data_IF_611702403331
#
_entry.id   IF_611702403331
#
_cell.length_a   1.000
_cell.length_b   1.000
_cell.length_c   1.000
_cell.angle_alpha   90.00
_cell.angle_beta   90.00
_cell.angle_gamma   90.00
#
_symmetry.space_group_name_H-M   'P 1'
#
loop_
_entity.id
_entity.type
_entity.pdbx_description
1 polymer ?
#
# COMPACT_ATOMS: atom_id res chain seq x y z
N UNK A 1 -1.38 -0.23 -22.64
CA UNK A 1 -1.42 -1.39 -22.05
C UNK A 1 -2.06 -0.89 -20.45
N UNK A 2 -3.22 -0.76 -19.87
CA UNK A 2 -3.55 -0.40 -18.77
C UNK A 2 -3.29 -1.89 -17.81
N UNK A 3 -2.07 -1.62 -16.75
CA UNK A 3 -2.02 -2.54 -16.05
C UNK A 3 -3.21 -2.33 -14.24
N UNK A 4 -3.88 -3.60 -14.69
CA UNK A 4 -5.05 -3.51 -13.64
C UNK A 4 -4.82 -3.64 -12.24
N UNK A 5 -5.31 -2.85 -11.57
CA UNK A 5 -5.42 -2.91 -10.44
C UNK A 5 -6.29 -3.86 -9.78
N UNK A 6 -5.62 -5.36 -10.04
CA UNK A 6 -6.28 -6.75 -9.03
C UNK A 6 -6.27 -6.87 -8.06
N UNK A 7 -5.08 -6.29 -7.40
CA UNK A 7 -4.67 -6.47 -5.75
C UNK A 7 -4.18 -7.98 -5.90
N UNK A 8 -3.53 -7.87 -6.54
CA UNK A 8 -2.61 -9.72 -6.89
C UNK A 8 -1.33 -9.13 -7.38
N UNK A 9 -0.97 -8.41 -8.45
CA UNK A 9 -0.11 -8.31 -9.51
C UNK A 9 0.52 -6.48 -8.90
N UNK A 10 1.51 -6.59 -8.97
CA UNK A 10 2.76 -4.82 -9.17
C UNK A 10 2.00 -4.50 -9.90
N UNK A 11 1.69 -3.39 -10.36
CA UNK A 11 0.69 -2.50 -10.97
C UNK A 11 1.90 -1.62 -11.62
N UNK A 12 3.22 -1.78 -11.23
CA UNK A 12 4.66 -0.91 -11.77
C UNK A 12 5.36 -2.05 -12.95
N UNK A 13 4.94 -3.03 -12.70
CA UNK A 13 5.98 -4.47 -13.40
C UNK A 13 4.61 -5.97 -13.70
N UNK A 14 4.04 -5.79 -12.94
CA UNK A 14 3.76 -7.05 -13.59
C UNK A 14 3.35 -8.29 -12.82
N UNK A 15 4.79 -8.22 -11.91
CA UNK A 15 4.94 -9.11 -11.03
C UNK A 15 4.07 -9.29 -9.89
N UNK A 16 4.16 -11.22 -9.49
CA UNK A 16 3.17 -11.50 -8.26
C UNK A 16 4.47 -11.69 -7.13
N UNK A 17 5.62 -11.73 -7.12
CA UNK A 17 6.39 -11.62 -6.09
C UNK A 17 6.71 -10.48 -4.98
N UNK A 18 6.10 -10.43 -3.60
CA UNK A 18 6.64 -10.03 -2.83
C UNK A 18 7.00 -10.31 -1.72
N UNK A 19 8.07 -9.19 -1.43
CA UNK A 19 8.34 -9.38 0.23
C UNK A 19 7.79 -8.76 1.48
N UNK A 20 7.98 -9.16 2.86
CA UNK A 20 7.85 -8.60 3.31
C UNK A 20 8.89 -7.09 3.72
N UNK A 21 8.16 -6.23 3.69
CA UNK A 21 9.34 -4.98 3.48
C UNK A 21 9.02 -4.28 5.36
N UNK A 22 10.40 -4.21 5.74
CA UNK A 22 10.32 -3.33 7.01
C UNK A 22 10.84 -2.16 6.88
N UNK A 23 10.25 -0.69 6.85
CA UNK A 23 10.72 0.49 6.44
C UNK A 23 10.22 1.43 7.68
N UNK A 24 11.24 1.79 8.27
CA UNK A 24 10.83 2.67 9.83
C UNK A 24 10.27 4.20 9.26
N UNK A 25 10.48 4.66 8.21
CA UNK A 25 10.30 6.04 7.78
C UNK A 25 8.70 5.69 6.96
N UNK A 26 8.27 4.77 6.76
CA UNK A 26 7.23 4.30 6.41
C UNK A 26 6.06 4.08 7.14
N UNK A 27 6.68 3.78 8.25
CA UNK A 27 6.13 2.81 9.64
C UNK A 27 5.73 4.02 10.18
N UNK A 28 6.68 4.89 10.64
CA UNK A 28 6.14 6.21 11.02
C UNK A 28 5.45 7.23 10.47
N UNK A 29 5.75 7.56 8.81
CA UNK A 29 4.88 8.13 7.73
C UNK A 29 3.15 7.74 8.07
N UNK A 30 3.31 6.13 7.69
CA UNK A 30 1.92 5.65 7.67
C UNK A 30 1.59 4.89 8.66
N UNK A 31 0.74 5.65 9.37
CA UNK A 31 0.63 4.56 11.00
C UNK A 31 -0.45 3.38 10.77
N UNK A 32 -1.08 3.29 9.54
CA UNK A 32 -1.66 1.94 8.91
C UNK A 32 -0.64 0.82 8.67
N UNK A 33 0.86 0.65 8.63
CA UNK A 33 1.36 0.23 8.20
C UNK A 33 2.37 -0.75 9.46
N UNK A 34 1.72 -0.22 10.62
CA UNK A 34 2.99 -0.60 11.96
C UNK A 34 2.96 -2.18 12.00
N UNK A 35 1.86 -2.67 11.60
CA UNK A 35 1.35 -4.31 11.69
C UNK A 35 2.43 -5.45 10.65
N UNK A 36 2.76 -4.89 10.05
CA UNK A 36 3.90 -5.23 8.71
C UNK A 36 2.79 -5.62 7.90
N UNK A 37 1.45 -4.59 7.46
CA UNK A 37 1.19 -4.25 6.17
C UNK A 37 1.62 -3.89 5.20
N UNK A 38 3.23 -3.87 5.02
CA UNK A 38 3.76 -3.65 3.90
C UNK A 38 4.68 -4.94 3.20
N UNK A 39 4.58 -4.79 1.67
CA UNK A 39 4.85 -5.45 0.83
C UNK A 39 5.65 -4.76 -0.10
N UNK A 40 7.07 -5.25 -0.23
CA UNK A 40 8.00 -4.88 -1.46
C UNK A 40 7.81 -5.76 -2.63
N UNK A 41 7.20 -5.28 -3.34
CA UNK A 41 7.89 -5.79 -4.89
C UNK A 41 9.19 -6.37 -5.29
N UNK A 42 9.70 -7.38 -5.55
CA UNK A 42 10.96 -7.99 -5.52
C UNK A 42 11.65 -7.42 -7.27
N UNK A 43 10.79 -7.42 -8.03
CA UNK A 43 10.92 -7.30 -9.15
C UNK A 43 11.42 -5.26 -9.35
N UNK A 44 10.45 -4.41 -8.75
CA UNK A 44 10.90 -2.87 -9.30
C UNK A 44 10.93 -2.35 -7.31
N UNK A 45 10.96 -3.27 -6.51
CA UNK A 45 10.99 -1.95 -5.30
C UNK A 45 9.92 -1.41 -4.86
N UNK A 46 8.57 -1.66 -5.99
CA UNK A 46 7.82 -0.70 -5.63
C UNK A 46 6.72 -1.23 -4.05
N UNK A 47 6.27 -0.51 -3.10
CA UNK A 47 5.99 -0.85 -1.71
C UNK A 47 4.21 -0.95 -1.65
N UNK A 48 3.65 -1.98 -0.79
CA UNK A 48 2.02 -1.85 -1.55
C UNK A 48 1.70 -2.45 0.01
N UNK A 49 0.63 -1.69 0.36
CA UNK A 49 -0.16 -1.82 1.48
C UNK A 49 -0.68 -3.42 1.63
N UNK A 50 -0.75 -3.71 2.61
CA UNK A 50 -1.59 -5.34 2.45
C UNK A 50 -3.17 -4.83 3.29
N UNK A 51 -3.45 -6.04 2.70
CA UNK A 51 -5.27 -5.66 3.06
C UNK A 51 -5.09 -6.80 4.36
N UNK A 52 -5.56 -6.21 5.53
CA UNK A 52 -6.00 -7.80 6.44
C UNK A 52 -6.26 -8.48 6.56
N UNK A 53 -7.84 -8.09 5.64
CA UNK A 53 -8.74 -9.56 5.82
C UNK A 53 -8.05 -10.38 4.84
N UNK A 54 -7.83 -10.46 3.57
CA UNK A 54 -7.41 -11.22 2.63
C UNK A 54 -6.02 -11.05 1.98
N UNK A 55 -5.00 -10.46 2.75
CA UNK A 55 -3.57 -10.61 2.72
C UNK A 55 -3.40 -10.06 0.90
N UNK A 56 -4.62 -9.48 0.25
CA UNK A 56 -3.95 -9.11 -1.21
C UNK A 56 -3.54 -7.38 -0.95
N UNK A 57 -3.05 -6.85 -1.99
CA UNK A 57 -2.12 -5.66 -2.06
C UNK A 57 -3.06 -5.07 -2.22
N UNK A 58 -3.53 -3.80 -1.37
CA UNK A 58 -4.34 -2.73 -1.39
C UNK A 58 -4.21 -1.85 -1.83
N UNK A 59 -3.35 -1.16 -1.67
CA UNK A 59 -2.65 0.25 -2.78
C UNK A 59 -1.03 0.51 -2.71
N UNK A 60 -0.75 1.02 -3.51
CA UNK A 60 0.78 1.05 -4.14
C UNK A 60 1.35 2.32 -2.64
N UNK A 61 2.16 1.86 -1.65
CA UNK A 61 2.60 3.11 -0.65
C UNK A 61 4.02 3.97 -1.38
N UNK A 62 4.14 5.25 -0.79
CA UNK A 62 5.56 5.87 -1.11
C UNK A 62 5.51 7.38 -0.83
N UNK A 63 6.96 7.74 -0.77
CA UNK A 63 6.94 8.79 0.55
C UNK A 63 6.33 10.11 0.04
N UNK A 64 5.63 10.36 -1.58
CA UNK A 64 5.27 11.45 -1.66
C UNK A 64 3.37 11.06 -1.76
N UNK A 65 3.53 9.75 -1.35
CA UNK A 65 1.52 9.21 -1.71
C UNK A 65 0.99 10.61 -1.12
N UNK A 66 -0.25 10.63 -1.71
CA UNK A 66 -0.96 12.08 -1.65
C UNK A 66 -2.74 11.01 -0.89
N UNK A 67 -3.30 11.83 -0.52
CA UNK A 67 -4.50 11.32 0.11
C UNK A 67 -5.82 10.82 -0.74
N UNK A 68 -5.98 11.43 -1.96
CA UNK A 68 -6.49 10.91 -3.34
C UNK A 68 -5.89 9.09 -3.95
N UNK A 69 -4.98 9.03 -3.82
CA UNK A 69 -4.57 8.05 -4.34
C UNK A 69 -4.51 6.81 -3.72
N UNK A 70 -5.11 6.73 -1.91
CA UNK A 70 -5.48 5.84 -1.04
C UNK A 70 -6.48 5.47 -1.30
N UNK A 71 -7.13 4.57 -1.91
CA UNK A 71 -8.81 3.61 -2.12
C UNK A 71 -9.12 3.59 -0.82
N UNK A 72 -10.27 3.91 -0.86
CA UNK A 72 -11.11 3.43 0.60
C UNK A 72 -11.76 2.23 1.08
N UNK A 73 -11.28 1.39 -0.50
CA UNK A 73 -11.65 -0.44 -0.73
C UNK A 73 -10.47 -1.03 -1.00
N UNK A 74 -10.46 -2.41 -0.62
CA UNK A 74 -9.54 -3.15 -1.11
C UNK A 74 -10.10 -3.64 -2.40
N UNK A 75 -8.42 -3.61 -3.60
CA UNK A 75 -9.46 -3.91 -4.68
C UNK A 75 -9.86 -5.03 -4.67
N UNK A 76 -9.35 -6.36 -4.13
CA UNK A 76 -9.54 -7.70 -4.02
C UNK A 76 -10.61 -8.43 -3.66
N UNK A 77 -11.11 -7.52 -2.23
CA UNK A 77 -12.00 -8.08 -1.31
C UNK A 77 -12.74 -6.72 -1.23
N UNK A 78 -13.02 -5.74 -1.16
CA UNK A 78 -13.83 -4.91 -1.09
C UNK A 78 -13.96 -4.15 0.34
N UNK A 79 -12.69 -5.06 1.22
CA UNK A 79 -12.58 -4.17 2.58
C UNK A 79 -12.03 -2.86 2.79
N UNK A 80 -12.84 -2.26 3.65
CA UNK A 80 -12.70 -0.88 4.41
C UNK A 80 -11.86 -0.81 5.66
N UNK A 81 -10.28 -0.82 4.88
CA UNK A 81 -9.48 0.06 5.94
C UNK A 81 -9.37 0.83 6.75
N UNK A 82 -10.14 1.09 7.93
CA UNK A 82 -11.14 2.66 8.45
C UNK A 82 -9.75 3.14 9.01
N UNK A 83 -7.87 2.55 9.09
CA UNK A 83 -7.15 3.45 9.70
C UNK A 83 -6.86 4.75 7.91
N UNK A 84 -6.88 3.80 6.69
CA UNK A 84 -6.24 4.90 5.59
C UNK A 84 -7.55 5.55 5.09
N UNK A 85 -8.67 5.27 5.85
CA UNK A 85 -10.05 5.86 5.57
C UNK A 85 -9.94 7.50 6.32
N UNK A 86 -9.33 7.40 7.34
CA UNK A 86 -9.09 8.72 7.96
C UNK A 86 -7.76 9.36 7.59
N UNK A 87 -7.12 8.44 7.09
CA UNK A 87 -5.65 9.41 6.42
C UNK A 87 -6.02 10.27 5.58
N UNK A 88 -5.94 11.46 6.31
CA UNK A 88 -5.93 13.01 5.43
C UNK A 88 -5.11 13.39 4.63
N UNK A 89 -3.74 12.45 3.95
CA UNK A 89 -2.62 12.87 3.52
C UNK A 89 -1.39 13.52 4.04
N UNK A 90 -1.70 13.41 5.00
CA UNK A 90 -0.17 13.66 6.09
C UNK A 90 1.07 12.71 6.65
N UNK A 91 1.63 12.30 5.37
CA UNK A 91 2.58 11.64 5.47
C UNK A 91 3.48 13.02 5.06
N UNK A 92 4.18 12.86 5.80
CA UNK A 92 5.77 13.75 6.16
C UNK A 92 5.31 15.42 5.42
N UNK A 93 4.53 15.79 5.52
CA UNK A 93 4.86 17.35 5.43
C UNK A 93 5.49 18.30 6.36
N UNK A 94 5.98 17.71 7.63
CA UNK A 94 6.62 18.11 8.54
C UNK A 94 8.46 17.06 8.61
N UNK A 95 9.13 17.52 8.10
CA UNK A 95 10.55 17.09 8.25
C UNK A 95 11.77 17.78 7.67
#
# INVERSE_FOLDING_TARGET
>A
MSHQEDGIHCIACGKDQFSLAHDEWMRRAFPFVEQGQLKMCAGCGAKYLVCDECGGLYCRIHPALESWELPDKCPKCGYVNKEVKVWDGTSARHF
#
